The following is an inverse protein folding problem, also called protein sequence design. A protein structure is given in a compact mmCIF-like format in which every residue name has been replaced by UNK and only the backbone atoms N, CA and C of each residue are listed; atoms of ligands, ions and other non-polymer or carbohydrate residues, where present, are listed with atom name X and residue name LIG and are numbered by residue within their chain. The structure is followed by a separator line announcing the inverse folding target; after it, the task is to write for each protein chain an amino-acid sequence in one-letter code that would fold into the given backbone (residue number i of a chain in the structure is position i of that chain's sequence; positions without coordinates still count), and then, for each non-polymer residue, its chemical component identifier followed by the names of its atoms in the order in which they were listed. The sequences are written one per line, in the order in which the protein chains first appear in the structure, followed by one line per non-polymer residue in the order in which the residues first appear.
data_IF_532560850561
#
_entry.id   IF_532560850561
#
_cell.length_a   1.000
_cell.length_b   1.000
_cell.length_c   1.000
_cell.angle_alpha   90.00
_cell.angle_beta   90.00
_cell.angle_gamma   90.00
#
_symmetry.space_group_name_H-M   'P 1'
#
loop_
_entity.id
_entity.type
_entity.pdbx_description
1 polymer ?
#
# COMPACT_ATOMS: atom_id res chain seq x y z
N UNK A 1 -33.67 18.88 -36.51
CA UNK A 1 -33.83 17.83 -36.18
C UNK A 1 -32.11 17.18 -36.21
N UNK A 2 -31.33 17.97 -36.85
CA UNK A 2 -29.70 17.60 -36.38
C UNK A 2 -29.46 18.32 -34.93
N UNK A 3 -30.26 19.45 -34.33
CA UNK A 3 -29.54 19.81 -33.13
C UNK A 3 -30.14 18.60 -32.28
N UNK A 4 -31.31 18.08 -32.22
CA UNK A 4 -31.64 16.99 -31.33
C UNK A 4 -30.75 15.85 -31.24
N UNK A 5 -30.15 15.63 -32.42
CA UNK A 5 -29.22 14.37 -32.67
C UNK A 5 -28.15 14.54 -31.99
N UNK A 6 -27.31 16.12 -32.21
CA UNK A 6 -26.15 16.04 -31.56
C UNK A 6 -26.10 16.24 -29.94
N UNK A 7 -27.51 16.47 -29.40
CA UNK A 7 -27.23 16.51 -27.60
C UNK A 7 -27.45 15.32 -27.41
N UNK A 8 -27.60 14.17 -28.04
CA UNK A 8 -28.28 12.61 -27.54
C UNK A 8 -26.83 11.73 -27.81
N UNK A 9 -25.46 12.47 -28.40
CA UNK A 9 -24.22 11.57 -28.60
C UNK A 9 -23.41 12.35 -27.48
N UNK A 10 -23.45 12.99 -26.30
CA UNK A 10 -22.72 13.56 -25.56
C UNK A 10 -23.18 12.97 -24.70
N UNK A 11 -24.17 12.15 -24.15
CA UNK A 11 -24.50 11.66 -22.50
C UNK A 11 -23.98 10.07 -22.10
N UNK A 12 -23.54 10.01 -23.84
CA UNK A 12 -23.04 8.35 -23.66
C UNK A 12 -21.58 7.61 -23.40
N UNK A 13 -20.80 9.06 -22.85
CA UNK A 13 -19.35 8.48 -22.72
C UNK A 13 -18.94 8.79 -21.07
N UNK A 14 -19.47 8.60 -20.46
CA UNK A 14 -19.25 9.09 -19.23
C UNK A 14 -19.43 7.41 -17.91
N UNK A 15 -19.55 6.62 -18.53
CA UNK A 15 -19.27 5.43 -18.13
C UNK A 15 -17.92 4.41 -18.57
N UNK A 16 -16.75 4.75 -17.91
CA UNK A 16 -16.09 4.09 -17.65
C UNK A 16 -15.55 3.74 -16.54
N UNK A 17 -15.85 2.83 -15.71
CA UNK A 17 -15.34 2.41 -14.37
C UNK A 17 -14.12 1.85 -14.61
N UNK A 18 -13.33 2.33 -13.60
CA UNK A 18 -11.94 1.87 -12.80
C UNK A 18 -11.67 0.24 -13.37
N UNK A 19 -10.42 0.65 -14.56
CA UNK A 19 -9.63 -0.11 -14.57
C UNK A 19 -8.39 0.32 -14.18
N UNK A 20 -8.11 1.58 -13.61
CA UNK A 20 -7.10 1.74 -13.01
C UNK A 20 -6.34 0.73 -12.07
N UNK A 21 -5.34 0.77 -12.10
CA UNK A 21 -4.30 -0.21 -10.79
C UNK A 21 -4.76 0.40 -9.50
N UNK A 22 -5.34 0.08 -8.94
CA UNK A 22 -5.91 0.20 -7.67
C UNK A 22 -5.26 -0.07 -6.25
N UNK A 23 -3.92 0.16 -6.84
CA UNK A 23 -3.09 0.16 -5.19
C UNK A 23 -3.03 1.38 -4.97
N UNK A 24 -3.22 0.98 -3.77
CA UNK A 24 -3.49 1.94 -2.72
C UNK A 24 -2.40 2.36 -2.04
N UNK A 25 -1.58 3.44 -1.90
CA UNK A 25 -0.89 3.94 -1.35
C UNK A 25 -1.25 4.46 0.60
N UNK A 26 -0.16 3.37 1.32
CA UNK A 26 -0.97 3.63 2.49
C UNK A 26 0.73 4.00 3.46
N UNK A 27 1.03 5.14 4.04
CA UNK A 27 2.30 5.37 4.87
C UNK A 27 1.55 5.25 6.17
N UNK A 28 2.28 5.32 7.09
CA UNK A 28 2.06 5.13 8.29
C UNK A 28 3.30 4.14 9.47
N UNK A 29 2.61 3.85 10.81
CA UNK A 29 3.60 4.01 11.95
C UNK A 29 3.36 2.41 12.25
N UNK A 30 3.98 1.33 12.18
CA UNK A 30 3.53 0.04 12.37
C UNK A 30 3.49 -0.09 13.97
N UNK A 31 1.98 -0.38 14.36
CA UNK A 31 1.85 -0.42 16.20
C UNK A 31 1.94 -1.93 16.41
N UNK A 32 1.77 -2.75 15.66
CA UNK A 32 1.34 -4.56 16.07
C UNK A 32 2.23 -5.10 14.97
N UNK A 33 2.82 -6.43 15.40
CA UNK A 33 2.57 -6.98 14.09
C UNK A 33 2.23 -8.81 15.17
N UNK A 34 1.67 -9.14 13.45
CA UNK A 34 1.17 -10.71 14.55
C UNK A 34 1.69 -11.59 13.34
N UNK A 35 2.53 -12.59 13.99
CA UNK A 35 3.24 -13.34 13.00
C UNK A 35 2.75 -14.76 12.43
N UNK A 36 1.60 -15.21 13.40
CA UNK A 36 0.96 -16.26 13.47
C UNK A 36 0.23 -15.80 11.99
N UNK A 37 -0.44 -14.57 12.29
CA UNK A 37 -1.27 -14.16 10.93
C UNK A 37 -0.55 -13.42 9.46
N UNK A 38 0.26 -13.33 9.98
CA UNK A 38 1.35 -12.63 8.61
C UNK A 38 0.66 -11.12 8.41
N UNK A 39 -0.19 -10.13 9.58
CA UNK A 39 -0.60 -9.04 9.55
C UNK A 39 0.11 -8.05 10.07
N UNK A 40 -0.18 -6.66 9.81
CA UNK A 40 0.67 -5.54 10.52
C UNK A 40 -0.49 -4.84 11.02
N UNK A 41 -0.40 -3.92 12.10
CA UNK A 41 -1.00 -2.73 12.28
C UNK A 41 -0.69 -1.60 11.87
N UNK A 42 -0.90 -0.29 11.27
CA UNK A 42 -0.05 0.90 11.26
C UNK A 42 -0.93 1.77 11.64
N UNK A 43 -0.89 2.77 12.23
CA UNK A 43 -1.59 4.20 12.94
C UNK A 43 -0.95 4.95 11.65
N UNK A 44 -1.98 5.75 11.24
CA UNK A 44 -1.67 6.64 10.66
C UNK A 44 -2.62 8.03 10.60
N UNK A 45 -2.89 8.82 9.90
CA UNK A 45 -3.35 10.37 9.92
C UNK A 45 -5.11 10.11 10.01
N UNK A 46 -5.56 8.92 9.04
CA UNK A 46 -7.09 8.20 9.01
C UNK A 46 -7.09 7.31 10.32
N UNK A 47 -6.44 6.99 11.33
CA UNK A 47 -6.60 5.73 12.09
C UNK A 47 -5.87 4.64 12.35
N UNK A 48 -5.83 3.69 12.22
CA UNK A 48 -5.45 2.44 12.68
C UNK A 48 -5.82 1.36 11.60
N UNK A 49 -5.22 0.74 10.91
CA UNK A 49 -5.60 -0.22 9.63
C UNK A 49 -4.88 -1.30 9.67
N UNK A 50 -5.05 -2.21 9.61
CA UNK A 50 -4.78 -3.45 9.29
C UNK A 50 -4.62 -4.17 7.92
N UNK A 51 -3.00 -4.60 7.77
CA UNK A 51 -2.71 -5.09 6.30
C UNK A 51 -2.27 -6.35 6.45
N UNK A 52 -2.56 -7.39 5.49
CA UNK A 52 -1.93 -8.78 5.20
C UNK A 52 -0.78 -8.64 4.58
N UNK A 53 0.20 -9.29 4.60
CA UNK A 53 1.23 -9.39 4.58
C UNK A 53 1.77 -10.88 3.94
N UNK A 54 1.64 -11.05 2.53
CA UNK A 54 1.44 -12.41 1.77
C UNK A 54 2.93 -12.80 1.29
N UNK A 55 3.41 -13.94 1.12
CA UNK A 55 4.63 -14.61 0.76
C UNK A 55 5.38 -13.62 -0.50
N UNK A 56 4.43 -13.55 -1.46
CA UNK A 56 5.22 -12.14 -2.21
C UNK A 56 4.81 -11.10 -2.54
N UNK A 57 5.19 -10.47 -1.36
CA UNK A 57 4.71 -8.99 -0.87
C UNK A 57 6.56 -8.71 -0.92
N UNK A 58 6.86 -7.72 -2.19
CA UNK A 58 8.26 -6.87 -1.90
C UNK A 58 8.41 -6.11 -0.42
N UNK A 59 9.20 -6.86 -0.06
CA UNK A 59 10.02 -6.21 1.44
C UNK A 59 10.95 -5.93 0.91
N UNK A 60 11.47 -3.88 0.93
CA UNK A 60 12.53 -3.31 0.26
C UNK A 60 12.91 -2.60 1.77
N UNK A 61 14.19 -3.03 2.30
CA UNK A 61 14.78 -1.48 3.39
C UNK A 61 15.53 -0.93 2.57
N UNK A 62 15.38 0.23 2.17
CA UNK A 62 16.53 1.09 1.75
C UNK A 62 18.49 0.68 2.62
N UNK A 63 19.09 0.36 1.71
CA UNK A 63 20.11 0.00 2.62
C UNK A 63 20.74 0.24 4.08
N UNK A 64 20.59 -0.12 5.09
CA UNK A 64 20.81 0.05 6.66
C UNK A 64 22.34 -0.42 6.35
N UNK A 65 22.71 -0.70 5.40
CA UNK A 65 24.46 -0.98 5.01
C UNK A 65 25.13 0.25 4.47
N UNK A 66 26.41 0.06 4.94
CA UNK A 66 27.29 1.27 4.05
C UNK A 66 27.40 1.76 2.88
N UNK A 67 26.45 0.95 2.02
CA UNK A 67 26.45 1.22 0.37
C UNK A 67 25.08 0.92 -0.13
N UNK A 68 23.92 1.44 0.29
CA UNK A 68 23.05 2.12 -0.26
C UNK A 68 22.35 1.47 -1.16
N UNK A 69 22.40 -0.10 -1.64
CA UNK A 69 21.94 -0.63 -2.37
C UNK A 69 20.35 -1.25 -1.51
N UNK A 70 19.24 -1.46 -2.01
CA UNK A 70 18.08 -1.96 -1.32
C UNK A 70 18.24 -3.47 -1.26
N UNK A 71 17.55 -3.90 -0.06
CA UNK A 71 17.64 -5.30 0.16
C UNK A 71 16.57 -5.90 0.33
N UNK A 72 16.37 -6.89 -0.74
CA UNK A 72 14.81 -7.82 -0.49
C UNK A 72 14.94 -8.51 0.99
N UNK A 73 13.85 -7.88 1.40
CA UNK A 73 13.88 -8.62 2.86
C UNK A 73 13.03 -9.83 3.52
N UNK A 74 12.53 -10.13 4.64
CA UNK A 74 11.85 -11.04 5.31
C UNK A 74 10.67 -10.28 5.92
N UNK A 75 9.78 -10.96 6.05
CA UNK A 75 8.58 -10.42 7.26
C UNK A 75 9.49 -10.30 8.68
N UNK A 76 10.27 -10.98 8.81
CA UNK A 76 11.09 -10.53 10.38
C UNK A 76 11.48 -8.98 10.42
N UNK A 77 11.67 -8.70 9.14
CA UNK A 77 12.01 -7.20 9.55
C UNK A 77 11.78 -6.39 9.92
N UNK A 78 9.96 -6.60 9.31
CA UNK A 78 9.68 -5.49 10.17
C UNK A 78 9.64 -5.36 11.69
N UNK A 79 9.09 -4.57 12.36
CA UNK A 79 9.36 -4.39 13.84
C UNK A 79 8.36 -2.86 14.10
N UNK A 80 8.13 -3.25 14.91
CA UNK A 80 6.67 -2.28 15.95
C UNK A 80 7.96 -0.96 15.86
N UNK A 81 6.53 0.51 15.46
CA UNK A 81 7.72 1.87 16.04
C UNK A 81 8.50 2.13 14.14
N UNK A 82 9.06 1.42 13.49
CA UNK A 82 9.01 1.51 12.27
C UNK A 82 7.36 2.10 11.03
N UNK A 83 8.24 3.36 10.28
CA UNK A 83 7.06 4.05 9.46
C UNK A 83 7.38 3.56 8.46
N UNK A 84 6.48 2.55 7.12
CA UNK A 84 6.53 2.56 6.36
C UNK A 84 5.64 2.87 5.29
N UNK A 85 6.10 2.89 4.34
CA UNK A 85 5.18 3.09 2.68
C UNK A 85 4.57 1.36 2.59
N UNK A 86 2.84 1.67 1.28
CA UNK A 86 2.57 0.35 1.43
C UNK A 86 1.56 0.65 0.41
N UNK A 87 2.39 -0.17 -0.58
CA UNK A 87 1.67 -0.48 -1.81
C UNK A 87 0.48 -1.22 -1.65
N UNK A 88 -1.48 -1.36 -1.21
CA UNK A 88 -1.80 -1.95 -1.31
C UNK A 88 -2.92 -2.88 -2.34
N UNK A 89 -3.47 -3.70 -2.25
CA UNK A 89 -4.37 -4.12 -3.02
C UNK A 89 -5.53 -4.60 -2.45
N UNK A 90 -7.13 -4.10 -2.48
CA UNK A 90 -7.66 -4.37 -1.69
C UNK A 90 -8.20 -6.03 -2.21
N UNK A 91 -8.69 -6.71 -1.29
CA UNK A 91 -9.28 -8.01 -1.08
C UNK A 91 -11.08 -8.51 -1.03
N UNK A 92 -11.09 -9.39 -1.27
CA UNK A 92 -12.30 -9.80 -1.72
C UNK A 92 -13.08 -9.76 -0.30
N UNK A 93 -12.47 -9.94 0.51
CA UNK A 93 -13.13 -9.62 2.08
C UNK A 93 -12.97 -8.36 2.81
N UNK A 94 -13.06 -7.06 1.87
CA UNK A 94 -13.11 -5.53 1.78
C UNK A 94 -11.82 -5.72 3.15
N UNK A 95 -10.49 -6.52 3.08
CA UNK A 95 -9.67 -6.06 3.54
C UNK A 95 -8.43 -5.60 2.67
N UNK A 96 -7.09 -5.05 3.72
CA UNK A 96 -6.03 -4.88 2.20
C UNK A 96 -4.76 -5.59 2.80
N UNK A 97 -4.21 -6.07 1.51
CA UNK A 97 -3.15 -7.11 1.38
C UNK A 97 -1.91 -6.35 0.79
N UNK A 98 -0.88 -6.09 1.50
CA UNK A 98 0.30 -5.80 0.71
C UNK A 98 1.03 -6.44 -0.23
N UNK A 99 1.52 -5.23 -1.60
CA UNK A 99 2.15 -5.77 -2.80
C UNK A 99 3.38 -5.12 -2.25
N UNK A 100 3.94 -3.99 -2.15
CA UNK A 100 4.91 -4.04 -1.45
C UNK A 100 4.70 -3.12 -0.11
N UNK A 101 6.34 -3.08 0.85
CA UNK A 101 6.43 -2.67 1.93
C UNK A 101 8.37 -1.91 1.91
N UNK A 102 7.60 -0.98 2.13
CA UNK A 102 9.12 -0.05 1.78
C UNK A 102 9.42 1.03 2.89
N UNK A 103 10.83 0.44 3.83
CA UNK A 103 11.10 1.65 4.62
C UNK A 103 12.29 2.54 4.51
N UNK A 104 12.82 3.56 4.88
CA UNK A 104 13.84 4.34 4.93
C UNK A 104 14.69 4.13 5.76
N UNK A 105 15.88 3.51 5.66
CA UNK A 105 17.05 3.55 7.39
C UNK A 105 17.62 5.03 7.08
N UNK A 106 17.21 6.01 7.83
CA UNK A 106 17.60 7.49 8.02
C UNK A 106 18.22 7.27 9.51
N UNK A 107 19.64 7.92 10.04
CA UNK A 107 19.56 8.36 10.72
C UNK A 107 18.44 8.86 11.60
N UNK A 108 18.29 8.16 12.83
CA UNK A 108 17.57 8.47 14.11
C UNK A 108 17.39 10.34 13.65
N UNK A 109 15.40 10.64 13.66
CA UNK A 109 15.17 11.77 13.89
C UNK A 109 15.07 12.12 15.48
N UNK A 110 15.85 11.32 16.19
CA UNK A 110 15.87 11.46 17.72
C UNK A 110 17.23 10.53 18.59
#
# INVERSE_FOLDING_TARGET
MLKQILATVLLSLSLSPLLADNDIEIQGQITKINNAQKTISLSNANGEVIIQVFPYTELKGDNCGAFGNDTQEKFSALKTGMFVEIETLPQANGGLGAKSIEWKCGAKAY
#
